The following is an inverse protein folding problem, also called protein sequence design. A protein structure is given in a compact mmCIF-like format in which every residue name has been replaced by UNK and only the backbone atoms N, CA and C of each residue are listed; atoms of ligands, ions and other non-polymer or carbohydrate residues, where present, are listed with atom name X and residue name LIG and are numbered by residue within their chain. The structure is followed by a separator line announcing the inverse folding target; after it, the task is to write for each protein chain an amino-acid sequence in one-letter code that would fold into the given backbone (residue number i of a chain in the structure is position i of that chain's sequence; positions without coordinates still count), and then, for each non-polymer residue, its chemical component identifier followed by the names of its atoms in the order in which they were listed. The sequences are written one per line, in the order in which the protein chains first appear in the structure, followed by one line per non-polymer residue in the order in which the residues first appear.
data_IF_671920556123
#
_entry.id   IF_671920556123
#
_cell.length_a   1.000
_cell.length_b   1.000
_cell.length_c   1.000
_cell.angle_alpha   90.00
_cell.angle_beta   90.00
_cell.angle_gamma   90.00
#
_symmetry.space_group_name_H-M   'P 1'
#
loop_
_entity.id
_entity.type
_entity.pdbx_description
1 polymer ?
#
# COMPACT_ATOMS: atom_id res chain seq x y z
N UNK A 1 32.12 41.07 -33.65
CA UNK A 1 32.36 40.68 -32.32
C UNK A 1 30.67 40.81 -31.71
N UNK A 2 30.70 39.52 -31.05
CA UNK A 2 29.70 39.66 -30.23
C UNK A 2 29.66 40.13 -29.24
N UNK A 3 28.27 40.97 -29.25
CA UNK A 3 27.80 41.85 -28.43
C UNK A 3 27.82 41.28 -26.42
N UNK A 4 28.66 42.03 -25.74
CA UNK A 4 28.91 41.14 -24.50
C UNK A 4 27.10 41.46 -23.19
N UNK A 5 26.88 42.84 -23.67
CA UNK A 5 25.36 42.86 -23.16
C UNK A 5 24.26 42.32 -23.90
N UNK A 6 24.16 41.57 -25.11
CA UNK A 6 23.04 40.50 -25.30
C UNK A 6 23.10 39.54 -24.93
N UNK A 7 24.49 38.61 -24.81
CA UNK A 7 24.82 37.31 -24.10
C UNK A 7 24.51 37.45 -22.83
N UNK A 8 24.98 38.13 -22.06
CA UNK A 8 24.61 38.77 -20.36
C UNK A 8 22.91 38.53 -20.09
N UNK A 9 21.90 39.43 -21.36
CA UNK A 9 20.24 39.18 -21.29
C UNK A 9 20.04 38.07 -21.57
N UNK A 10 20.52 37.19 -22.49
CA UNK A 10 19.82 35.91 -22.90
C UNK A 10 20.36 35.02 -21.84
N UNK A 11 21.03 35.01 -21.01
CA UNK A 11 21.61 34.52 -20.21
C UNK A 11 21.19 35.02 -18.27
N UNK A 12 20.22 35.88 -18.13
CA UNK A 12 19.57 36.31 -17.45
C UNK A 12 18.24 35.84 -17.93
N UNK A 13 17.83 36.05 -19.16
CA UNK A 13 16.43 35.56 -20.00
C UNK A 13 16.42 33.37 -19.37
N UNK A 14 17.53 32.85 -19.84
CA UNK A 14 17.61 31.14 -19.48
C UNK A 14 17.55 31.34 -18.50
N UNK A 15 18.20 31.70 -16.90
CA UNK A 15 18.25 31.43 -15.74
C UNK A 15 16.32 32.08 -15.22
N UNK A 16 16.04 32.77 -15.70
CA UNK A 16 14.43 32.86 -14.90
C UNK A 16 13.78 32.10 -15.63
N UNK A 17 13.80 31.55 -16.98
CA UNK A 17 12.78 30.26 -17.33
C UNK A 17 13.20 28.97 -16.41
N UNK A 18 14.52 29.12 -16.39
CA UNK A 18 14.58 27.72 -15.76
C UNK A 18 14.32 27.67 -13.97
N UNK A 19 14.20 28.73 -13.78
CA UNK A 19 13.81 28.77 -12.12
C UNK A 19 12.55 28.80 -11.70
N UNK A 20 11.65 29.45 -13.45
CA UNK A 20 10.15 29.43 -13.25
C UNK A 20 9.70 27.69 -13.46
N UNK A 21 10.75 27.07 -14.42
CA UNK A 21 10.50 25.81 -14.81
C UNK A 21 10.21 24.92 -13.80
N UNK A 22 12.37 25.01 -12.64
CA UNK A 22 11.87 24.50 -12.00
C UNK A 22 11.02 24.29 -10.69
N UNK A 23 10.30 26.06 -10.50
CA UNK A 23 9.15 25.84 -9.28
C UNK A 23 8.55 25.47 -9.66
N UNK A 24 7.95 25.16 -11.15
CA UNK A 24 6.85 24.15 -11.86
C UNK A 24 6.80 23.18 -11.65
N UNK A 25 7.90 22.05 -11.79
CA UNK A 25 8.11 21.08 -11.52
C UNK A 25 7.99 20.54 -10.09
N UNK A 26 8.45 21.43 -9.10
CA UNK A 26 8.82 21.17 -7.73
C UNK A 26 7.24 21.34 -7.21
N UNK A 27 6.41 22.38 -7.58
CA UNK A 27 5.17 22.04 -7.04
C UNK A 27 4.13 20.89 -7.55
N UNK A 28 4.07 20.51 -9.15
CA UNK A 28 3.84 19.23 -9.35
C UNK A 28 4.06 17.73 -8.84
N UNK A 29 5.49 17.73 -8.30
CA UNK A 29 5.81 17.00 -7.79
C UNK A 29 5.10 16.55 -5.88
N UNK A 30 5.39 17.96 -5.54
CA UNK A 30 4.87 18.33 -4.27
C UNK A 30 3.27 17.83 -3.98
N UNK A 31 2.11 18.33 -4.95
CA UNK A 31 1.08 17.93 -4.93
C UNK A 31 0.71 16.32 -5.67
N UNK A 32 1.54 16.03 -6.18
CA UNK A 32 1.64 14.29 -6.73
C UNK A 32 2.14 13.39 -5.31
N UNK A 33 2.65 14.20 -4.77
CA UNK A 33 3.30 13.27 -3.48
C UNK A 33 1.94 13.44 -2.33
N UNK A 34 1.70 14.45 -2.12
CA UNK A 34 0.38 14.32 -1.09
C UNK A 34 -0.85 13.76 -1.60
N UNK A 35 -1.38 13.85 -2.99
CA UNK A 35 -2.80 13.09 -3.61
C UNK A 35 -1.90 11.93 -3.19
N UNK A 36 -0.90 11.20 -3.11
CA UNK A 36 -1.02 9.58 -3.20
C UNK A 36 -0.92 9.46 -1.36
N UNK A 37 -0.38 9.97 -0.69
CA UNK A 37 -0.51 10.00 0.88
C UNK A 37 -1.60 9.78 1.41
N UNK A 38 -3.09 10.74 0.65
CA UNK A 38 -3.96 10.56 1.08
C UNK A 38 -4.78 9.64 0.54
N UNK A 39 -4.73 9.00 -0.92
CA UNK A 39 -5.31 8.26 -1.31
C UNK A 39 -5.01 6.73 -0.15
N UNK A 40 -3.55 6.90 0.02
CA UNK A 40 -2.97 5.33 0.63
C UNK A 40 -4.03 5.47 1.75
N UNK A 41 -3.60 6.71 2.35
CA UNK A 41 -4.41 7.10 4.26
C UNK A 41 -5.84 6.22 4.10
N UNK A 42 -6.56 6.79 2.51
CA UNK A 42 -8.11 6.83 2.41
C UNK A 42 -7.76 5.34 2.29
N UNK A 43 -7.07 4.14 1.86
CA UNK A 43 -7.24 2.80 1.75
C UNK A 43 -7.27 1.96 3.31
N UNK A 44 -7.29 2.69 4.20
CA UNK A 44 -7.25 2.00 5.40
C UNK A 44 -8.95 1.63 5.53
N UNK A 45 -9.61 2.55 5.02
CA UNK A 45 -11.26 2.29 5.36
C UNK A 45 -11.54 1.00 4.75
N UNK A 46 -10.57 0.35 3.70
CA UNK A 46 -11.11 -0.92 3.31
C UNK A 46 -10.85 -1.98 4.22
N UNK A 47 -10.96 -1.52 5.59
CA UNK A 47 -11.03 -2.38 6.72
C UNK A 47 -12.50 -2.90 6.73
N UNK A 48 -13.24 -1.85 6.29
CA UNK A 48 -14.66 -1.68 6.58
C UNK A 48 -15.21 -2.91 5.78
N UNK A 49 -14.07 -3.60 5.26
CA UNK A 49 -14.55 -4.97 4.35
C UNK A 49 -14.84 -5.99 5.82
N UNK A 50 -14.32 -6.18 6.64
CA UNK A 50 -14.62 -7.22 7.35
C UNK A 50 -16.21 -6.68 8.54
N UNK A 51 -16.65 -5.84 8.10
CA UNK A 51 -18.16 -5.29 8.94
C UNK A 51 -18.96 -6.47 8.03
N UNK A 52 -18.96 -6.47 6.82
CA UNK A 52 -19.70 -7.21 5.96
C UNK A 52 -19.76 -9.07 6.47
N UNK A 53 -20.59 -9.78 6.52
CA UNK A 53 -20.92 -11.11 7.21
C UNK A 53 -20.03 -11.79 6.52
N UNK A 54 -19.22 -12.63 6.70
CA UNK A 54 -18.61 -13.80 6.10
C UNK A 54 -19.00 -14.01 4.72
N UNK A 55 -18.18 -14.34 4.03
CA UNK A 55 -18.85 -15.15 2.38
C UNK A 55 -19.01 -16.73 3.02
N UNK A 56 -19.78 -16.83 2.29
CA UNK A 56 -20.11 -19.03 2.16
C UNK A 56 -19.36 -18.91 0.62
N UNK A 57 -18.36 -19.59 0.69
CA UNK A 57 -17.51 -20.29 -0.39
C UNK A 57 -18.86 -21.81 -0.96
N UNK A 58 -19.95 -21.92 -0.31
CA UNK A 58 -20.38 -22.98 -1.24
C UNK A 58 -21.43 -22.45 -2.04
N UNK A 59 -21.98 -21.34 -1.87
CA UNK A 59 -23.11 -20.21 -2.59
C UNK A 59 -22.53 -18.96 -2.90
N UNK A 60 -21.74 -18.86 -4.17
CA UNK A 60 -20.77 -17.69 -4.90
C UNK A 60 -21.98 -17.48 -5.15
N UNK A 61 -23.02 -17.38 -5.56
CA UNK A 61 -24.02 -16.01 -5.99
C UNK A 61 -24.87 -15.70 -5.13
N UNK A 62 -24.48 -15.99 -3.81
CA UNK A 62 -25.74 -15.33 -2.54
C UNK A 62 -25.01 -13.63 -2.66
N UNK A 63 -26.21 -13.09 -2.24
CA UNK A 63 -25.86 -11.64 -3.09
C UNK A 63 -24.12 -10.95 -1.50
N UNK A 64 -24.06 -11.33 -0.58
CA UNK A 64 -23.22 -11.57 0.65
C UNK A 64 -21.82 -11.91 -0.23
N UNK A 65 -21.58 -12.62 -0.71
CA UNK A 65 -20.61 -13.40 -1.94
C UNK A 65 -20.22 -12.55 -2.94
N UNK A 66 -21.57 -11.87 -3.40
CA UNK A 66 -21.29 -10.74 -4.62
C UNK A 66 -20.73 -9.67 -4.06
N UNK A 67 -21.04 -9.06 -3.24
CA UNK A 67 -20.27 -7.69 -2.32
C UNK A 67 -18.67 -8.15 -1.80
N UNK A 68 -18.81 -9.63 -1.20
CA UNK A 68 -16.99 -9.81 -0.89
C UNK A 68 -16.55 -10.19 -1.64
N UNK A 69 -16.61 -11.16 -2.45
CA UNK A 69 -16.18 -11.32 -3.40
C UNK A 69 -15.31 -11.08 -5.01
N UNK A 70 -16.76 -11.02 -5.76
CA UNK A 70 -17.15 -10.28 -7.06
C UNK A 70 -17.34 -8.93 -7.38
N UNK A 71 -17.42 -8.02 -6.58
CA UNK A 71 -17.20 -6.82 -6.43
C UNK A 71 -15.82 -6.31 -6.68
N UNK A 72 -14.91 -6.47 -5.30
CA UNK A 72 -13.42 -6.27 -5.16
C UNK A 72 -12.72 -6.98 -5.89
N UNK A 73 -13.08 -8.15 -6.70
CA UNK A 73 -12.59 -9.15 -8.17
C UNK A 73 -12.86 -7.83 -9.15
N UNK A 74 -14.25 -7.52 -9.64
CA UNK A 74 -14.70 -6.89 -10.64
C UNK A 74 -13.63 -5.75 -10.67
N UNK A 75 -13.49 -4.64 -9.72
CA UNK A 75 -12.81 -3.58 -9.22
C UNK A 75 -11.43 -3.74 -9.70
N UNK A 76 -10.83 -4.61 -9.52
CA UNK A 76 -8.87 -5.14 -9.47
C UNK A 76 -9.03 -5.38 -11.58
N UNK A 77 -10.04 -6.05 -11.60
CA UNK A 77 -9.74 -6.65 -12.75
C UNK A 77 -9.51 -5.19 -14.01
N UNK A 78 -10.91 -4.19 -13.55
CA UNK A 78 -11.06 -3.19 -14.15
C UNK A 78 -10.21 -2.19 -14.51
N UNK A 79 -9.63 -2.29 -12.91
CA UNK A 79 -8.40 -1.32 -12.72
C UNK A 79 -6.92 -1.98 -13.39
N UNK A 80 -7.07 -3.84 -13.92
CA UNK A 80 -6.06 -4.09 -15.03
C UNK A 80 -5.78 -3.75 -16.05
N UNK A 81 -7.08 -3.78 -16.43
CA UNK A 81 -7.97 -3.46 -17.65
C UNK A 81 -7.40 -2.20 -18.56
N UNK A 82 -7.46 -0.71 -17.42
CA UNK A 82 -7.33 0.07 -17.42
C UNK A 82 -6.06 0.42 -17.67
N UNK A 83 -5.09 -0.52 -16.98
CA UNK A 83 -3.32 -0.11 -17.01
C UNK A 83 -2.94 -0.82 -17.84
N UNK A 84 -3.29 -2.05 -18.72
CA UNK A 84 -3.46 -2.62 -20.02
C UNK A 84 -3.26 -1.70 -21.13
N UNK A 85 -4.36 -1.18 -20.88
CA UNK A 85 -4.97 -0.01 -21.93
C UNK A 85 -3.90 1.49 -22.06
N UNK A 86 -3.71 2.13 -20.51
CA UNK A 86 -2.45 2.56 -20.71
C UNK A 86 -1.45 2.38 -21.35
N UNK A 87 -0.51 1.29 -21.36
CA UNK A 87 0.61 0.85 -20.74
C UNK A 87 0.45 0.61 -22.78
N UNK A 88 -0.65 -0.06 -23.41
CA UNK A 88 -0.96 0.00 -24.91
C UNK A 88 -1.08 1.17 -25.95
N UNK A 89 -0.88 2.16 -24.46
CA UNK A 89 -0.72 4.34 -24.94
C UNK A 89 -2.56 4.20 -25.98
N UNK A 90 -3.42 3.57 -25.76
CA UNK A 90 -5.14 3.57 -25.97
C UNK A 90 -5.48 4.93 -24.65
N UNK A 91 -4.80 4.53 -23.72
CA UNK A 91 -5.21 5.99 -22.74
C UNK A 91 -3.63 6.85 -22.48
N UNK A 92 -3.96 7.92 -22.61
CA UNK A 92 -2.61 8.79 -22.16
C UNK A 92 -2.78 9.13 -20.67
N UNK A 93 -1.25 8.62 -20.21
CA UNK A 93 -0.87 8.51 -18.66
C UNK A 93 -1.06 9.95 -18.05
N UNK A 94 -1.36 11.11 -18.61
CA UNK A 94 -1.70 12.10 -17.99
C UNK A 94 -2.63 12.27 -17.46
N UNK A 95 -3.91 11.63 -17.91
CA UNK A 95 -5.23 11.15 -17.10
C UNK A 95 -5.42 10.50 -15.82
N UNK A 96 -3.62 9.87 -15.09
CA UNK A 96 -3.80 9.06 -13.98
C UNK A 96 -2.75 10.00 -13.23
N UNK A 97 -3.61 11.27 -12.42
CA UNK A 97 -2.52 11.81 -11.80
C UNK A 97 -2.16 11.05 -10.43
N UNK A 98 -0.94 11.50 -10.13
CA UNK A 98 0.22 10.80 -9.21
C UNK A 98 0.89 9.86 -10.09
N UNK A 99 0.83 9.49 -11.00
CA UNK A 99 1.70 8.38 -11.83
C UNK A 99 3.34 9.34 -11.59
N UNK A 100 4.25 8.65 -10.82
CA UNK A 100 5.80 8.32 -11.05
C UNK A 100 6.02 8.88 -12.19
N UNK A 101 7.46 9.55 -12.74
CA UNK A 101 8.15 9.33 -13.88
C UNK A 101 8.08 8.21 -14.53
N UNK A 102 8.94 7.14 -13.75
CA UNK A 102 9.25 5.96 -13.99
C UNK A 102 8.18 4.66 -14.14
N UNK A 103 7.07 5.13 -13.95
CA UNK A 103 5.40 4.40 -13.79
C UNK A 103 4.72 4.63 -15.24
N UNK A 104 5.17 5.68 -16.30
CA UNK A 104 4.38 6.04 -17.37
C UNK A 104 4.92 4.64 -18.38
N UNK A 105 5.91 4.04 -17.81
CA UNK A 105 6.19 2.96 -19.32
C UNK A 105 6.34 1.50 -18.17
N UNK A 106 5.98 1.77 -17.42
CA UNK A 106 5.75 0.12 -16.28
C UNK A 106 4.24 0.56 -15.57
N UNK A 107 3.97 -0.71 -15.21
CA UNK A 107 3.01 -0.98 -14.15
C UNK A 107 3.02 0.20 -12.94
N UNK A 108 1.46 0.90 -13.06
CA UNK A 108 1.81 1.45 -11.78
C UNK A 108 1.48 0.92 -10.54
N UNK A 109 1.64 1.95 -9.36
CA UNK A 109 1.88 1.50 -7.85
C UNK A 109 0.53 1.16 -7.31
N UNK A 110 -0.76 1.66 -7.73
CA UNK A 110 -2.27 1.74 -7.71
C UNK A 110 -2.62 0.10 -7.89
N UNK A 111 -1.93 -0.33 -9.35
CA UNK A 111 -2.29 -1.95 -9.50
C UNK A 111 -1.57 -2.94 -8.77
N UNK A 112 -0.49 -2.67 -8.05
CA UNK A 112 0.26 -3.66 -7.15
C UNK A 112 -0.45 -3.64 -5.97
N UNK A 113 -1.09 -2.15 -5.31
CA UNK A 113 -1.16 -1.99 -4.20
C UNK A 113 -2.82 -2.48 -4.19
N UNK A 114 -3.97 -2.46 -5.14
CA UNK A 114 -5.19 -2.63 -5.41
C UNK A 114 -4.95 -4.94 -5.49
N UNK A 115 -4.05 -5.05 -6.19
CA UNK A 115 -4.10 -6.53 -5.64
C UNK A 115 -3.28 -7.35 -4.74
N UNK A 116 -2.62 -6.15 -4.00
CA UNK A 116 -2.51 -7.04 -2.81
C UNK A 116 -3.38 -6.98 -1.91
N UNK A 117 -4.04 -5.80 -1.66
CA UNK A 117 -5.62 -5.46 -0.60
C UNK A 117 -6.45 -6.61 -1.30
N UNK A 118 -6.56 -7.12 -2.76
CA UNK A 118 -7.66 -8.13 -3.09
C UNK A 118 -7.08 -9.63 -2.43
N UNK A 119 -5.49 -9.80 -2.21
CA UNK A 119 -5.32 -11.52 -2.14
C UNK A 119 -5.33 -11.27 -0.61
N UNK A 120 -5.06 -10.42 -0.06
CA UNK A 120 -5.33 -10.17 1.83
C UNK A 120 -6.81 -10.47 1.88
N UNK A 121 -7.49 -9.53 1.54
CA UNK A 121 -8.96 -10.16 1.06
C UNK A 121 -9.69 -11.14 1.48
N UNK A 122 -8.93 -12.34 0.18
CA UNK A 122 -9.74 -13.18 0.12
C UNK A 122 -9.40 -14.73 0.44
N UNK A 123 -7.75 -14.11 0.70
CA UNK A 123 -6.96 -15.52 1.19
C UNK A 123 -6.19 -15.38 2.42
N UNK A 124 -6.18 -14.27 3.30
CA UNK A 124 -5.63 -14.41 4.80
C UNK A 124 -6.90 -13.98 5.49
N UNK A 125 -6.73 -14.88 6.69
CA UNK A 125 -7.95 -14.10 7.96
C UNK A 125 -7.64 -12.78 8.44
N UNK A 126 -8.53 -12.05 8.97
CA UNK A 126 -8.21 -10.48 9.16
C UNK A 126 -7.28 -10.34 10.22
N UNK A 127 -6.82 -11.23 10.75
CA UNK A 127 -5.95 -10.76 12.26
C UNK A 127 -4.94 -10.55 11.09
N UNK A 128 -4.23 -11.43 10.66
CA UNK A 128 -2.92 -11.02 9.30
C UNK A 128 -3.31 -10.21 8.44
N UNK A 129 -4.29 -10.10 7.41
CA UNK A 129 -4.76 -8.67 6.91
C UNK A 129 -4.74 -7.65 7.14
N UNK A 130 -5.28 -7.42 8.17
CA UNK A 130 -5.54 -5.99 8.80
C UNK A 130 -4.60 -5.63 9.20
N UNK A 131 -3.75 -5.61 9.97
CA UNK A 131 -2.34 -5.22 9.92
C UNK A 131 -1.45 -4.83 8.94
N UNK A 132 -1.61 -5.63 8.01
CA UNK A 132 -0.50 -5.86 6.30
C UNK A 132 -1.37 -4.40 5.54
N UNK A 133 -2.46 -4.47 5.53
CA UNK A 133 -3.53 -3.05 5.37
C UNK A 133 -3.27 -1.94 5.77
N UNK A 134 -2.93 -2.10 7.37
CA UNK A 134 -2.57 -0.67 8.36
C UNK A 134 -1.31 -0.49 7.84
N UNK A 135 -0.20 -1.42 7.59
CA UNK A 135 1.18 -1.15 7.36
C UNK A 135 1.46 -0.56 5.91
N UNK A 136 0.53 -0.69 4.91
CA UNK A 136 0.74 -0.64 3.54
C UNK A 136 -0.01 1.16 3.40
N UNK A 137 -1.25 1.23 4.19
CA UNK A 137 -2.15 2.49 4.55
C UNK A 137 -1.56 3.33 4.72
N UNK A 138 -1.11 3.07 5.92
CA UNK A 138 -0.75 4.57 7.06
C UNK A 138 0.78 4.30 7.13
N UNK A 139 1.73 3.35 7.44
CA UNK A 139 2.95 2.75 7.46
C UNK A 139 3.71 3.62 6.44
N UNK A 140 3.51 3.16 5.42
CA UNK A 140 3.84 3.39 4.10
C UNK A 140 3.59 5.40 3.89
N UNK A 141 2.78 5.94 3.64
CA UNK A 141 3.01 7.49 4.09
C UNK A 141 3.58 8.23 5.35
N UNK A 142 4.02 7.84 6.24
CA UNK A 142 4.81 7.92 7.24
C UNK A 142 5.93 7.50 6.97
N UNK A 143 6.67 6.73 6.57
CA UNK A 143 7.89 6.12 6.17
C UNK A 143 8.05 7.47 4.98
N UNK A 144 7.68 7.62 4.69
CA UNK A 144 7.92 8.44 2.74
C UNK A 144 7.82 9.58 4.12
N UNK A 145 7.11 10.48 4.23
CA UNK A 145 6.88 11.59 4.82
C UNK A 145 8.68 11.88 5.75
N UNK A 146 9.04 10.93 6.39
CA UNK A 146 10.06 10.87 7.76
C UNK A 146 11.23 10.47 6.36
N UNK A 147 10.84 10.13 5.52
CA UNK A 147 12.08 9.42 4.71
C UNK A 147 12.70 11.15 3.84
N UNK A 148 11.41 11.79 3.56
CA UNK A 148 11.83 13.46 2.96
C UNK A 148 12.59 14.32 3.83
N UNK A 149 12.36 14.04 5.27
CA UNK A 149 12.46 15.38 5.99
C UNK A 149 13.84 14.59 6.98
N UNK A 150 14.53 13.34 7.16
CA UNK A 150 14.97 13.40 7.84
C UNK A 150 16.16 12.06 7.34
N UNK A 151 15.94 11.71 5.89
CA UNK A 151 16.18 10.29 5.69
C UNK A 151 15.99 8.59 5.61
N UNK A 152 16.82 8.08 5.21
CA UNK A 152 16.61 6.47 5.10
C UNK A 152 16.07 5.93 6.35
N UNK A 153 17.61 5.80 6.92
CA UNK A 153 17.25 5.52 8.34
C UNK A 153 16.62 5.39 9.21
N UNK A 154 15.81 7.05 9.50
CA UNK A 154 15.07 7.34 10.19
C UNK A 154 13.61 7.01 10.19
N UNK A 155 13.32 6.95 8.40
CA UNK A 155 12.14 6.11 8.06
C UNK A 155 11.92 4.97 8.42
N UNK A 156 13.06 3.92 7.88
CA UNK A 156 12.70 2.11 8.76
C UNK A 156 12.60 2.46 9.88
N UNK A 157 13.17 3.64 10.70
CA UNK A 157 13.20 2.90 12.09
C UNK A 157 11.87 3.67 12.68
N UNK A 158 10.78 4.45 12.35
CA UNK A 158 9.88 4.95 12.27
C UNK A 158 8.73 4.03 12.23
N UNK A 159 9.08 3.54 10.92
CA UNK A 159 8.12 2.20 9.92
C UNK A 159 8.15 1.23 10.94
N UNK A 160 8.94 0.76 11.58
CA UNK A 160 9.22 -0.51 12.77
C UNK A 160 8.74 -0.09 13.43
N UNK A 161 8.54 1.06 14.00
CA UNK A 161 7.76 1.04 15.42
C UNK A 161 6.56 1.05 15.00
N UNK A 162 5.69 1.94 14.10
CA UNK A 162 4.58 1.88 13.51
C UNK A 162 3.76 0.72 13.22
N UNK A 163 4.77 -0.36 12.22
CA UNK A 163 4.37 -1.93 12.17
C UNK A 163 4.14 -2.18 13.37
N UNK A 164 4.87 -2.65 14.46
CA UNK A 164 4.86 -3.31 15.32
C UNK A 164 3.94 -3.15 16.22
N UNK A 165 3.27 -1.69 16.07
CA UNK A 165 1.95 -1.05 16.89
C UNK A 165 0.54 -1.96 16.42
N UNK A 166 0.92 -1.65 15.23
CA UNK A 166 -0.35 -2.52 14.05
C UNK A 166 -0.65 -4.06 14.21
N UNK A 167 0.53 -4.89 14.24
CA UNK A 167 0.72 -6.04 14.80
C UNK A 167 0.09 -6.19 16.18
N UNK A 168 0.89 -5.61 16.90
CA UNK A 168 0.52 -5.69 18.42
C UNK A 168 -0.89 -5.67 18.72
N UNK A 169 -1.99 -4.57 18.50
CA UNK A 169 -3.18 -4.59 18.69
C UNK A 169 -3.48 -5.64 18.30
N UNK A 170 -3.31 -6.01 16.92
CA UNK A 170 -4.49 -6.60 15.90
C UNK A 170 -3.78 -8.38 16.68
N UNK A 171 -3.09 -8.51 17.54
CA UNK A 171 -2.77 -9.96 18.16
C UNK A 171 -2.70 -9.67 19.46
N UNK A 172 -3.21 -8.96 20.11
CA UNK A 172 -3.51 -8.58 21.72
C UNK A 172 -4.12 -10.10 22.18
N UNK A 173 -4.95 -10.30 21.53
CA UNK A 173 -5.74 -12.07 21.96
C UNK A 173 -4.80 -13.41 22.11
N UNK A 174 -3.81 -13.70 21.54
CA UNK A 174 -2.76 -13.92 21.46
C UNK A 174 -1.82 -14.82 22.51
N UNK A 175 -1.40 -15.71 22.60
CA UNK A 175 -0.26 -15.76 23.60
C UNK A 175 0.81 -15.11 23.54
N UNK A 176 1.37 -14.18 24.84
CA UNK A 176 2.15 -12.99 24.73
C UNK A 176 3.68 -13.20 24.04
N UNK A 177 4.12 -14.41 24.15
CA UNK A 177 5.23 -14.41 23.13
C UNK A 177 4.89 -14.75 21.33
N UNK A 178 3.88 -15.51 21.18
CA UNK A 178 3.94 -15.35 19.70
C UNK A 178 3.24 -13.57 19.58
N UNK A 179 2.43 -13.29 20.34
CA UNK A 179 2.06 -11.52 19.98
C UNK A 179 3.61 -10.84 19.65
N UNK A 180 4.43 -11.08 20.15
CA UNK A 180 5.74 -10.44 20.26
C UNK A 180 6.75 -10.66 18.98
N UNK A 181 7.08 -12.27 18.76
CA UNK A 181 6.71 -12.80 17.87
C UNK A 181 6.48 -11.87 16.17
N UNK A 182 5.17 -12.33 16.38
CA UNK A 182 4.45 -11.84 15.01
C UNK A 182 4.36 -10.37 14.91
N UNK A 183 4.48 -9.86 15.53
CA UNK A 183 4.80 -8.10 15.93
C UNK A 183 5.93 -7.61 15.29
N UNK A 184 7.21 -8.33 15.99
CA UNK A 184 8.42 -8.61 15.35
C UNK A 184 8.72 -8.83 13.85
N UNK A 185 8.43 -9.90 13.21
CA UNK A 185 8.47 -10.60 12.47
C UNK A 185 8.10 -10.14 11.09
N UNK A 186 6.50 -9.57 11.50
CA UNK A 186 5.64 -9.04 10.46
C UNK A 186 6.19 -7.27 10.36
N UNK A 187 6.52 -6.69 11.26
CA UNK A 187 7.33 -4.97 11.26
C UNK A 187 8.23 -5.29 10.55
N UNK A 188 9.35 -6.26 10.43
CA UNK A 188 10.23 -6.27 9.84
C UNK A 188 9.99 -6.75 8.08
N UNK A 189 9.33 -8.21 8.12
CA UNK A 189 8.55 -7.68 6.69
C UNK A 189 8.45 -6.87 6.05
N UNK A 190 6.78 -5.76 6.49
CA UNK A 190 6.50 -4.67 6.18
C UNK A 190 7.58 -3.99 5.82
N UNK A 191 8.58 -3.58 6.93
CA UNK A 191 9.96 -2.65 6.35
C UNK A 191 10.64 -2.74 4.77
N UNK A 192 11.26 -4.47 4.93
CA UNK A 192 11.61 -5.19 4.14
C UNK A 192 11.02 -5.19 3.21
N UNK A 193 9.72 -4.98 2.36
CA UNK A 193 8.89 -4.88 1.79
C UNK A 193 9.02 -3.45 0.85
N UNK A 194 8.79 -2.25 1.69
CA UNK A 194 9.01 -1.36 1.50
C UNK A 194 10.67 -0.87 1.07
N UNK A 195 11.46 -1.42 1.44
CA UNK A 195 12.60 -1.14 1.48
C UNK A 195 13.58 -1.59 0.05
N UNK A 196 13.38 -2.61 -0.43
CA UNK A 196 13.77 -3.70 -1.33
C UNK A 196 13.07 -3.48 -2.67
N UNK A 197 13.21 -2.92 -3.57
CA UNK A 197 12.63 -2.63 -4.62
C UNK A 197 13.14 -4.02 -5.45
N UNK A 198 12.15 -5.13 -5.25
CA UNK A 198 12.20 -6.41 -6.48
C UNK A 198 12.25 -5.67 -7.99
N UNK A 199 12.54 -6.30 -8.73
CA UNK A 199 12.84 -5.82 -10.17
C UNK A 199 11.14 -6.07 -11.09
N UNK A 200 10.57 -6.75 -10.70
CA UNK A 200 9.11 -7.51 -11.03
C UNK A 200 7.91 -6.93 -10.27
N UNK A 201 8.25 -6.24 -8.80
CA UNK A 201 7.34 -5.94 -7.82
C UNK A 201 7.20 -4.69 -7.16
N UNK A 202 6.37 -4.22 -6.53
CA UNK A 202 6.49 -2.59 -6.66
C UNK A 202 6.24 -2.81 -5.40
N UNK A 203 6.93 -2.10 -4.72
CA UNK A 203 7.09 -1.78 -2.80
C UNK A 203 5.88 -1.36 -2.09
N UNK A 204 4.76 -1.23 -2.96
CA UNK A 204 3.26 -1.39 -2.82
C UNK A 204 2.96 -2.55 -2.42
N UNK A 205 3.16 -3.34 -3.33
CA UNK A 205 2.54 -4.75 -2.74
C UNK A 205 3.68 -5.56 -1.79
N UNK A 206 4.63 -5.49 -1.68
CA UNK A 206 5.34 -5.84 -0.81
C UNK A 206 5.57 -5.84 0.67
N UNK A 207 5.10 -4.54 0.67
CA UNK A 207 4.56 -4.18 2.15
C UNK A 207 3.58 -4.72 2.73
N UNK A 208 2.47 -4.88 1.53
CA UNK A 208 1.45 -6.06 1.82
C UNK A 208 1.63 -7.72 2.23
N UNK A 209 2.35 -7.95 0.92
CA UNK A 209 2.12 -9.44 1.10
C UNK A 209 3.38 -10.21 1.88
N UNK A 210 4.74 -9.93 2.22
CA UNK A 210 5.45 -9.56 2.51
C UNK A 210 5.21 -10.48 3.72
N UNK A 211 4.92 -9.06 4.78
CA UNK A 211 4.13 -9.39 6.00
C UNK A 211 3.28 -10.38 6.48
N UNK A 212 2.53 -10.99 5.57
CA UNK A 212 1.72 -11.36 5.26
C UNK A 212 1.78 -12.99 5.57
N UNK A 213 2.86 -13.52 4.14
CA UNK A 213 3.67 -14.62 4.22
C UNK A 213 4.20 -14.89 5.23
N UNK A 214 4.88 -14.08 5.73
CA UNK A 214 5.95 -14.60 7.20
C UNK A 214 5.10 -14.55 7.97
N UNK A 215 3.68 -14.15 8.57
CA UNK A 215 2.35 -14.29 9.95
C UNK A 215 2.26 -15.84 9.39
N UNK A 216 1.94 -16.13 8.10
CA UNK A 216 1.28 -17.25 7.87
C UNK A 216 2.10 -18.75 7.94
N UNK A 217 3.21 -18.16 7.69
CA UNK A 217 3.82 -19.63 7.76
C UNK A 217 4.34 -19.54 9.81
N UNK A 218 4.60 -18.51 10.21
CA UNK A 218 4.17 -18.58 11.80
C UNK A 218 2.69 -19.17 12.33
N UNK A 219 2.03 -18.94 11.94
CA UNK A 219 0.39 -19.02 12.46
C UNK A 219 0.38 -21.00 12.00
N UNK A 220 0.78 -21.16 10.83
CA UNK A 220 0.75 -22.83 11.05
C UNK A 220 1.53 -23.52 11.92
N UNK A 221 2.87 -22.91 12.11
CA UNK A 221 3.85 -23.32 13.13
C UNK A 221 3.06 -23.14 14.52
N UNK A 222 2.51 -22.18 15.13
CA UNK A 222 2.12 -22.00 16.24
C UNK A 222 0.74 -22.94 16.42
N UNK A 223 -0.15 -22.52 15.20
CA UNK A 223 -1.07 -24.13 15.14
C UNK A 223 -0.57 -25.85 15.64
N UNK A 224 0.51 -26.05 14.74
CA UNK A 224 1.19 -27.49 15.12
C UNK A 224 1.65 -27.27 16.49
N UNK A 225 2.33 -26.45 17.21
CA UNK A 225 2.83 -26.15 18.70
C UNK A 225 1.70 -26.18 19.87
N UNK A 226 0.18 -26.10 19.06
CA UNK A 226 -0.38 -25.70 20.43
C UNK A 226 -1.01 -24.57 21.25
N UNK A 227 -0.24 -23.50 20.85
CA UNK A 227 -0.12 -22.04 21.20
C UNK A 227 -1.36 -21.49 21.20
N UNK A 228 -2.03 -20.20 21.84
CA UNK A 228 -3.08 -20.08 21.56
C UNK A 228 -2.98 -18.69 20.24
N UNK A 229 -3.91 -18.90 19.12
CA UNK A 229 -3.78 -18.10 18.08
C UNK A 229 -5.04 -17.25 18.38
N UNK A 230 -4.61 -16.16 18.00
CA UNK A 230 -5.89 -15.02 18.04
C UNK A 230 -7.18 -15.40 17.27
N UNK A 231 -7.98 -16.47 17.47
CA UNK A 231 -8.72 -16.94 16.21
C UNK A 231 -10.36 -16.21 16.22
N UNK A 232 -10.09 -15.31 17.37
CA UNK A 232 -11.45 -14.87 17.42
C UNK A 232 -11.54 -13.19 16.02
N UNK A 233 -12.72 -13.06 15.19
CA UNK A 233 -12.40 -11.89 15.07
C UNK A 233 -12.22 -10.59 15.67
N UNK A 234 -11.29 -9.56 14.87
CA UNK A 234 -11.64 -8.11 14.97
C UNK A 234 -11.97 -7.15 15.08
N UNK A 235 -12.72 -7.37 14.00
CA UNK A 235 -13.77 -6.95 13.43
C UNK A 235 -15.17 -7.78 13.36
N UNK A 236 -16.20 -7.86 14.20
CA UNK A 236 -17.11 -8.23 14.02
C UNK A 236 -18.29 -8.31 12.80
N UNK A 237 -18.41 -8.84 12.02
CA UNK A 237 -19.23 -9.32 11.25
C UNK A 237 -20.73 -8.64 11.38
N UNK A 238 -21.30 -7.77 10.84
CA UNK A 238 -22.82 -7.50 10.94
C UNK A 238 -23.25 -8.64 11.29
N UNK A 239 -24.30 -8.81 11.98
CA UNK A 239 -24.97 -10.43 12.02
C UNK A 239 -26.54 -9.51 11.14
N UNK A 240 -26.71 -9.95 10.31
CA UNK A 240 -28.02 -9.41 9.74
C UNK A 240 -29.08 -10.49 10.02
N UNK A 241 -29.95 -10.03 11.00
CA UNK A 241 -31.17 -11.38 11.28
C UNK A 241 -31.92 -10.65 10.33
N UNK A 242 -32.26 -11.72 9.68
CA UNK A 242 -33.63 -11.62 8.97
C UNK A 242 -34.78 -12.55 9.37
#
# INVERSE_FOLDING_TARGET
MVNVKDVKQRLEEVKKKLDETTKKINTIDFDAHWYRRVFHAFGASFIFYYVLPNANWVNLLDWINILKIWVPVSIVIVIVLLEILRLKGKINSDHFFGLRTYEKKRAGSYVFFAVGILILFLFFPQQIAIPCILCACLADPIMGEIRYRFGEKQAYIVGFIVCIFFFMITWFKADFSLMILVSVVGAIGAVVGEAKKFWWLDDDFMIQILPAILILIIWFGALSLGLKLPVEPIIYPSVILW
#
